data_IF_857146312299
#
_entry.id   IF_857146312299
#
_cell.length_a   1.000
_cell.length_b   1.000
_cell.length_c   1.000
_cell.angle_alpha   90.00
_cell.angle_beta   90.00
_cell.angle_gamma   90.00
#
_symmetry.space_group_name_H-M   'P 1'
#
loop_
_entity.id
_entity.type
_entity.pdbx_description
1 polymer ?
#
# COMPACT_ATOMS: atom_id res chain seq x y z
N UNK A 1 17.40 -6.10 17.67
CA UNK A 1 16.43 -7.12 17.32
C UNK A 1 17.49 -7.86 17.77
N UNK A 2 16.74 -9.35 18.19
CA UNK A 2 17.41 -10.48 19.24
C UNK A 2 17.62 -11.31 17.82
N UNK A 3 18.98 -12.34 18.77
CA UNK A 3 18.99 -12.85 17.39
C UNK A 3 18.24 -13.91 17.25
N UNK A 4 16.99 -14.78 17.69
CA UNK A 4 15.87 -15.12 17.69
C UNK A 4 15.18 -14.83 16.45
N UNK A 5 14.55 -13.58 16.73
CA UNK A 5 13.63 -13.04 16.14
C UNK A 5 14.14 -12.59 14.55
N UNK A 6 15.67 -13.01 14.41
CA UNK A 6 16.21 -12.97 13.30
C UNK A 6 16.78 -14.08 12.28
N UNK A 7 16.58 -14.85 13.13
CA UNK A 7 16.16 -16.09 12.51
C UNK A 7 15.02 -16.31 11.81
N UNK A 8 13.98 -16.02 12.50
CA UNK A 8 12.60 -16.00 12.27
C UNK A 8 12.52 -14.95 10.35
N UNK A 9 13.27 -13.94 10.34
CA UNK A 9 13.23 -13.39 9.14
C UNK A 9 14.18 -13.67 7.95
N UNK A 10 14.86 -14.89 7.96
CA UNK A 10 15.75 -15.40 7.19
C UNK A 10 15.25 -15.80 5.97
N UNK A 11 13.95 -16.63 6.10
CA UNK A 11 13.41 -17.00 4.82
C UNK A 11 12.92 -15.75 3.87
N UNK A 12 12.04 -15.33 4.75
CA UNK A 12 11.77 -13.75 3.80
C UNK A 12 12.56 -12.52 3.51
N UNK A 13 13.75 -12.59 4.57
CA UNK A 13 14.77 -12.04 3.60
C UNK A 13 15.39 -12.66 2.47
N UNK A 14 15.61 -13.84 2.48
CA UNK A 14 15.84 -14.44 0.79
C UNK A 14 14.97 -14.34 -0.02
N UNK A 15 13.58 -14.61 0.27
CA UNK A 15 13.01 -14.52 -0.82
C UNK A 15 12.11 -12.84 -1.13
N UNK A 16 12.41 -11.73 -0.69
CA UNK A 16 13.32 -10.69 -0.37
C UNK A 16 11.22 -10.07 -0.42
N UNK A 17 10.66 -10.70 0.46
CA UNK A 17 9.51 -10.52 1.16
C UNK A 17 9.28 -9.49 2.09
N UNK A 18 10.51 -8.97 2.61
CA UNK A 18 10.77 -8.14 4.12
C UNK A 18 10.54 -6.51 3.32
N UNK A 19 9.73 -5.96 4.20
CA UNK A 19 9.26 -4.32 4.34
C UNK A 19 10.56 -3.60 4.14
N UNK A 20 11.03 -2.46 3.93
CA UNK A 20 12.39 -2.14 3.79
C UNK A 20 12.38 -1.72 5.53
N UNK A 21 11.44 -1.44 6.13
CA UNK A 21 12.09 -1.44 7.65
C UNK A 21 12.46 -2.48 8.50
N UNK A 22 11.76 -3.42 8.26
CA UNK A 22 12.67 -5.08 8.35
C UNK A 22 13.76 -5.78 7.89
N UNK A 23 13.75 -5.15 6.42
CA UNK A 23 15.32 -5.44 6.00
C UNK A 23 16.19 -4.46 6.63
N UNK A 24 16.33 -3.07 7.29
CA UNK A 24 17.03 -2.22 7.78
C UNK A 24 17.17 -2.99 8.94
N UNK A 25 15.86 -3.56 9.89
CA UNK A 25 16.32 -4.19 10.85
C UNK A 25 17.14 -5.24 11.03
N UNK A 26 17.27 -6.25 10.07
CA UNK A 26 18.04 -7.22 9.57
C UNK A 26 19.34 -6.95 9.44
N UNK A 27 19.39 -6.04 8.67
CA UNK A 27 21.12 -5.51 8.22
C UNK A 27 21.53 -5.20 9.50
N UNK A 28 21.12 -3.86 9.88
CA UNK A 28 21.69 -3.62 11.20
C UNK A 28 22.01 -4.82 12.27
N UNK A 29 21.17 -5.71 12.34
CA UNK A 29 21.47 -6.63 13.29
C UNK A 29 22.72 -7.63 13.04
N UNK A 30 22.95 -7.73 11.57
CA UNK A 30 23.69 -8.71 10.87
C UNK A 30 25.09 -7.88 10.99
N UNK A 31 24.97 -6.48 10.77
CA UNK A 31 26.57 -5.63 10.79
C UNK A 31 27.20 -6.05 12.22
N UNK A 32 26.18 -6.12 13.07
CA UNK A 32 26.84 -6.42 14.57
C UNK A 32 26.83 -7.89 15.12
N UNK A 33 26.49 -8.51 14.50
CA UNK A 33 25.80 -9.89 14.94
C UNK A 33 27.04 -11.35 13.73
N UNK A 34 27.94 -11.55 14.17
CA UNK A 34 29.02 -12.66 13.19
C UNK A 34 28.38 -14.00 13.00
N UNK A 35 27.94 -14.58 14.28
CA UNK A 35 26.94 -15.88 14.79
C UNK A 35 26.04 -15.59 13.51
N UNK A 36 25.11 -14.69 13.29
CA UNK A 36 23.55 -14.59 12.60
C UNK A 36 24.05 -14.21 11.16
N UNK A 37 25.39 -13.67 10.83
CA UNK A 37 25.83 -13.79 9.68
C UNK A 37 26.10 -15.34 9.05
N UNK A 38 26.72 -16.07 9.31
CA UNK A 38 27.36 -17.03 9.12
C UNK A 38 26.25 -18.05 9.43
N UNK A 39 25.44 -17.97 10.37
CA UNK A 39 23.78 -18.93 10.27
C UNK A 39 23.30 -18.45 8.44
N UNK A 40 22.86 -17.84 8.19
CA UNK A 40 22.63 -16.92 6.88
C UNK A 40 22.97 -17.17 5.98
N UNK A 41 24.52 -17.79 5.77
CA UNK A 41 25.16 -17.98 4.80
C UNK A 41 24.93 -18.96 4.69
N UNK A 42 24.84 -20.16 5.37
CA UNK A 42 24.41 -21.55 5.55
C UNK A 42 22.91 -21.60 5.01
N UNK A 43 21.78 -20.77 5.09
CA UNK A 43 20.48 -20.87 4.82
C UNK A 43 20.59 -20.71 3.34
N UNK A 44 21.51 -19.47 3.08
CA UNK A 44 21.69 -19.07 1.41
C UNK A 44 21.84 -20.27 0.90
N UNK A 45 23.30 -20.93 1.37
CA UNK A 45 23.63 -22.21 0.74
C UNK A 45 22.52 -23.60 0.61
N UNK A 46 21.91 -23.36 1.33
CA UNK A 46 20.76 -24.53 1.25
C UNK A 46 19.75 -24.10 0.57
N UNK A 47 19.33 -22.61 0.82
CA UNK A 47 18.16 -22.29 -0.74
C UNK A 47 18.79 -22.37 -2.07
N UNK A 48 20.04 -22.13 -2.35
CA UNK A 48 20.78 -22.33 -3.51
C UNK A 48 20.89 -23.80 -4.62
N UNK A 49 21.48 -24.40 -3.03
CA UNK A 49 21.29 -25.85 -3.49
C UNK A 49 20.31 -26.82 -3.59
N UNK A 50 19.08 -26.39 -3.11
CA UNK A 50 17.21 -26.78 -3.98
C UNK A 50 17.60 -26.27 -4.81
N UNK A 51 17.54 -24.80 -5.26
CA UNK A 51 17.36 -24.43 -6.45
C UNK A 51 17.83 -25.33 -8.15
N UNK A 52 18.91 -25.33 -7.27
CA UNK A 52 20.13 -26.10 -8.15
C UNK A 52 19.63 -27.37 -8.79
N UNK A 53 19.15 -28.13 -7.71
CA UNK A 53 18.89 -29.40 -7.84
C UNK A 53 17.72 -30.21 -8.34
N UNK A 54 16.54 -28.86 -8.57
CA UNK A 54 15.48 -28.76 -8.77
C UNK A 54 15.18 -29.16 -10.18
N UNK A 55 14.81 -30.03 -11.20
CA UNK A 55 15.13 -30.18 -12.08
C UNK A 55 13.54 -28.77 -13.24
N UNK A 56 14.64 -27.57 -14.08
CA UNK A 56 13.34 -27.17 -14.37
C UNK A 56 12.48 -27.64 -15.23
N UNK A 57 10.88 -27.42 -15.06
CA UNK A 57 9.76 -28.17 -15.35
C UNK A 57 9.01 -26.76 -16.79
N UNK A 58 9.11 -27.57 -17.74
CA UNK A 58 8.29 -26.87 -18.44
C UNK A 58 6.75 -26.42 -18.20
N UNK A 59 6.27 -25.20 -18.52
CA UNK A 59 5.26 -24.59 -17.87
C UNK A 59 4.24 -25.70 -18.89
N UNK A 60 3.18 -25.80 -19.12
CA UNK A 60 2.05 -25.99 -19.87
C UNK A 60 1.97 -24.63 -21.13
N UNK A 61 2.13 -24.73 -22.72
CA UNK A 61 2.21 -23.71 -23.20
C UNK A 61 1.26 -23.05 -23.25
N UNK A 62 -0.04 -22.88 -22.33
CA UNK A 62 -1.06 -21.65 -22.48
C UNK A 62 -0.86 -21.48 -21.24
N UNK A 63 -0.30 -21.73 -20.24
CA UNK A 63 -0.08 -21.25 -18.97
C UNK A 63 0.43 -19.78 -18.78
N UNK A 64 1.03 -19.33 -19.75
CA UNK A 64 1.77 -17.72 -19.72
C UNK A 64 0.54 -17.17 -20.20
N UNK A 65 -0.14 -17.62 -21.61
CA UNK A 65 -1.03 -17.27 -21.71
C UNK A 65 -2.41 -16.44 -20.97
N UNK A 66 -3.09 -17.44 -20.35
CA UNK A 66 -4.30 -17.74 -18.86
C UNK A 66 -3.81 -16.41 -17.83
N UNK A 67 -2.59 -16.92 -17.48
CA UNK A 67 -1.90 -15.73 -16.51
C UNK A 67 -2.31 -14.71 -17.11
N UNK A 68 -2.09 -14.19 -17.87
CA UNK A 68 -1.90 -13.14 -18.62
C UNK A 68 -3.10 -12.28 -18.71
N UNK A 69 -3.95 -12.83 -19.62
CA UNK A 69 -5.19 -12.75 -19.80
C UNK A 69 -6.20 -12.77 -18.25
N UNK A 70 -5.79 -13.35 -17.28
CA UNK A 70 -6.35 -12.66 -15.68
C UNK A 70 -6.00 -11.49 -15.19
N UNK A 71 -4.42 -11.16 -15.58
CA UNK A 71 -3.83 -10.12 -14.78
C UNK A 71 -4.83 -8.79 -15.60
N UNK A 72 -4.87 -8.95 -17.01
CA UNK A 72 -5.42 -7.96 -18.07
C UNK A 72 -7.09 -7.58 -17.62
N UNK A 73 -7.92 -8.87 -16.78
CA UNK A 73 -9.45 -8.58 -15.90
C UNK A 73 -9.01 -7.47 -15.06
N UNK A 74 -8.29 -7.92 -14.18
CA UNK A 74 -7.73 -7.17 -13.21
C UNK A 74 -7.47 -5.90 -13.02
N UNK A 75 -6.45 -5.37 -14.08
CA UNK A 75 -6.41 -4.47 -14.64
C UNK A 75 -7.73 -3.15 -15.21
N UNK A 76 -8.71 -3.70 -15.33
CA UNK A 76 -10.21 -2.94 -15.23
C UNK A 76 -9.92 -2.04 -14.71
N UNK A 77 -10.11 -0.28 -14.61
CA UNK A 77 -9.72 0.45 -14.20
C UNK A 77 -10.52 0.48 -12.68
N UNK A 78 -9.97 -0.22 -11.68
CA UNK A 78 -10.31 0.53 -10.28
C UNK A 78 -9.87 1.80 -10.26
N UNK A 79 -11.00 2.55 -10.29
CA UNK A 79 -10.98 4.32 -10.07
C UNK A 79 -11.41 4.76 -11.71
N UNK A 80 -13.08 5.04 -11.77
CA UNK A 80 -13.62 6.11 -12.24
C UNK A 80 -13.49 7.30 -10.98
N UNK A 81 -12.80 7.92 -10.86
CA UNK A 81 -12.82 9.41 -10.41
C UNK A 81 -13.81 10.01 -10.85
N UNK A 82 -15.27 9.84 -10.64
CA UNK A 82 -16.47 10.69 -11.07
C UNK A 82 -16.03 12.13 -10.72
N UNK A 83 -15.69 12.50 -12.16
CA UNK A 83 -15.47 14.02 -12.26
C UNK A 83 -16.80 14.83 -12.11
N UNK A 84 -17.52 14.64 -11.60
CA UNK A 84 -19.17 15.36 -10.86
C UNK A 84 -18.91 15.33 -9.95
N UNK A 85 -17.86 15.12 -9.17
CA UNK A 85 -17.90 15.75 -7.35
C UNK A 85 -17.23 17.39 -7.67
N UNK A 86 -17.14 17.75 -8.52
CA UNK A 86 -16.15 19.15 -9.06
C UNK A 86 -17.48 19.89 -8.51
N UNK A 87 -18.54 19.60 -8.99
CA UNK A 87 -19.55 20.82 -8.96
C UNK A 87 -19.93 21.31 -7.95
N UNK A 88 -19.83 20.68 -6.62
CA UNK A 88 -20.83 20.99 -5.59
C UNK A 88 -20.04 22.33 -4.51
N UNK A 89 -18.93 22.54 -4.80
CA UNK A 89 -18.46 23.85 -4.79
C UNK A 89 -18.61 25.41 -4.96
N UNK A 90 -19.71 25.45 -5.70
CA UNK A 90 -20.19 26.87 -6.49
C UNK A 90 -21.80 26.62 -5.77
N UNK A 91 -21.53 27.30 -4.14
CA UNK A 91 -22.21 28.19 -3.68
C UNK A 91 -23.02 29.28 -3.84
N UNK A 92 -24.30 29.67 -4.73
CA UNK A 92 -24.58 30.71 -5.16
C UNK A 92 -24.64 31.50 -3.92
N UNK A 93 -24.00 33.13 -4.03
CA UNK A 93 -24.04 34.02 -3.25
C UNK A 93 -25.23 34.83 -3.30
N UNK A 94 -26.07 34.29 -3.97
CA UNK A 94 -27.85 34.92 -3.99
C UNK A 94 -28.70 34.31 -2.43
N UNK A 95 -27.64 33.42 -1.58
CA UNK A 95 -28.55 32.28 -1.11
C UNK A 95 -28.32 33.25 0.26
N UNK A 96 -27.44 34.56 0.57
CA UNK A 96 -27.47 35.55 1.45
C UNK A 96 -28.42 36.64 1.41
N UNK A 97 -28.90 36.73 0.26
CA UNK A 97 -30.25 37.94 0.53
C UNK A 97 -31.42 37.72 0.99
N UNK A 98 -31.92 36.66 1.50
CA UNK A 98 -32.89 36.30 2.30
C UNK A 98 -32.58 36.60 3.50
N UNK A 99 -31.10 36.72 4.33
CA UNK A 99 -31.07 37.04 5.48
C UNK A 99 -31.18 37.99 5.94
N UNK A 100 -30.83 39.29 5.24
CA UNK A 100 -30.92 40.50 5.58
C UNK A 100 -31.99 41.18 5.38
N UNK A 101 -33.15 40.59 4.87
CA UNK A 101 -34.60 41.18 5.08
C UNK A 101 -35.41 40.75 5.68
N UNK A 102 -34.64 39.33 6.71
CA UNK A 102 -35.51 39.44 8.18
C UNK A 102 -35.08 40.21 9.31
N UNK A 103 -33.72 40.16 8.94
CA UNK A 103 -33.15 41.11 9.97
C UNK A 103 -33.08 42.76 10.50
N UNK A 104 -34.19 43.28 9.19
CA UNK A 104 -34.26 44.62 8.65
C UNK A 104 -36.22 44.91 9.62
N UNK A 105 -37.00 43.78 9.19
CA UNK A 105 -37.83 43.53 10.13
C UNK A 105 -38.44 43.57 11.22
N UNK A 106 -37.64 43.38 11.79
CA UNK A 106 -37.31 42.98 13.19
C UNK A 106 -36.68 44.10 14.35
N UNK A 107 -35.63 45.05 13.33
CA UNK A 107 -35.64 46.46 13.87
C UNK A 107 -36.46 47.38 13.92
N UNK A 108 -37.56 47.11 12.64
CA UNK A 108 -38.58 47.89 12.11
C UNK A 108 -39.64 48.19 13.30
N UNK A 109 -40.07 47.02 13.67
CA UNK A 109 -40.73 46.69 14.31
C UNK A 109 -40.96 46.74 16.05
N UNK A 110 -39.28 46.84 16.49
CA UNK A 110 -39.32 47.39 17.28
C UNK A 110 -39.20 49.12 18.19
N UNK A 111 -39.81 49.77 17.18
CA UNK A 111 -39.53 50.90 17.60
C UNK A 111 -40.84 52.06 17.20
N UNK A 112 -42.04 51.54 16.71
CA UNK A 112 -43.32 52.00 16.75
C UNK A 112 -44.23 51.29 18.03
N UNK A 113 -44.18 51.82 18.95
CA UNK A 113 -45.42 51.84 19.97
C UNK A 113 -45.82 53.64 19.89
#
# INVERSE_FOLDING_TARGET
MGCREIRELYSPWLDGELSPEEARLVQEHLDGCIACREELALWKKFSTAMRETTEEVAAPPEFTAGVMARIRELDEPMVSIDKKRSRRTRIPWKQWVAGVAAAALVAMGSIGL
#
